data_IF_853118465973
#
_entry.id   IF_853118465973
#
_cell.length_a   1.000
_cell.length_b   1.000
_cell.length_c   1.000
_cell.angle_alpha   90.00
_cell.angle_beta   90.00
_cell.angle_gamma   90.00
#
_symmetry.space_group_name_H-M   'P 1'
#
loop_
_entity.id
_entity.type
_entity.pdbx_description
1 polymer ?
#
# COMPACT_ATOMS: atom_id res chain seq x y z
N UNK A 1 -5.83 -8.95 -16.16
CA UNK A 1 -5.83 -7.64 -15.07
C UNK A 1 -4.29 -7.33 -15.01
N UNK A 2 -2.81 -7.86 -15.51
CA UNK A 2 -2.01 -7.11 -16.20
C UNK A 2 -2.18 -5.55 -17.14
N UNK A 3 -3.14 -6.18 -18.13
CA UNK A 3 -3.62 -4.74 -18.96
C UNK A 3 -3.82 -3.32 -18.41
N UNK A 4 -4.60 -3.50 -17.40
CA UNK A 4 -4.92 -2.82 -16.48
C UNK A 4 -4.02 -1.55 -15.65
N UNK A 5 -3.00 -2.51 -14.92
CA UNK A 5 -1.88 -1.89 -14.67
C UNK A 5 -1.14 -1.17 -15.86
N UNK A 6 -0.59 -1.42 -17.02
CA UNK A 6 0.19 -1.28 -17.88
C UNK A 6 -0.87 0.03 -18.45
N UNK A 7 -1.86 -0.04 -18.78
CA UNK A 7 -3.15 1.49 -18.43
C UNK A 7 -2.77 2.81 -17.46
N UNK A 8 -2.67 1.87 -16.12
CA UNK A 8 -3.12 3.00 -15.25
C UNK A 8 -1.33 3.77 -14.93
N UNK A 9 -0.39 2.56 -14.96
CA UNK A 9 1.54 3.48 -14.78
C UNK A 9 2.00 4.42 -16.41
N UNK A 10 1.12 3.54 -17.31
CA UNK A 10 2.00 3.77 -18.54
C UNK A 10 2.91 3.38 -19.10
N UNK A 11 3.73 2.36 -18.31
CA UNK A 11 4.64 1.47 -18.32
C UNK A 11 4.23 0.06 -18.39
N UNK A 12 4.78 -0.25 -19.82
CA UNK A 12 4.47 -1.78 -20.49
C UNK A 12 4.98 -2.82 -19.27
N UNK A 13 4.62 -3.49 -19.45
CA UNK A 13 5.33 -4.40 -18.74
C UNK A 13 6.37 -5.71 -19.31
N UNK A 14 7.36 -5.07 -19.14
CA UNK A 14 9.27 -5.41 -19.69
C UNK A 14 9.91 -6.80 -19.84
N UNK A 15 8.80 -8.15 -19.45
CA UNK A 15 8.97 -9.42 -20.02
C UNK A 15 8.46 -9.80 -20.58
N UNK A 16 8.91 -11.00 -21.64
CA UNK A 16 7.87 -11.66 -22.76
C UNK A 16 7.03 -12.31 -21.92
N UNK A 17 7.20 -12.76 -20.76
CA UNK A 17 6.19 -13.70 -20.81
C UNK A 17 5.72 -13.63 -18.71
N UNK A 18 4.53 -14.15 -18.55
CA UNK A 18 4.43 -13.85 -17.20
C UNK A 18 3.49 -15.28 -16.38
N UNK A 19 4.67 -16.05 -15.64
CA UNK A 19 4.34 -17.82 -15.28
C UNK A 19 3.40 -17.01 -14.29
N UNK A 20 2.73 -18.27 -13.52
CA UNK A 20 1.64 -18.13 -12.37
C UNK A 20 1.74 -19.70 -12.17
N UNK A 21 1.98 -19.78 -10.86
CA UNK A 21 2.40 -21.47 -10.53
C UNK A 21 1.70 -21.25 -8.65
N UNK A 22 0.35 -22.13 -8.71
CA UNK A 22 0.19 -22.53 -7.35
C UNK A 22 0.87 -23.76 -6.69
N UNK A 23 1.72 -23.60 -5.69
CA UNK A 23 2.26 -24.41 -4.83
C UNK A 23 1.71 -24.73 -4.13
N UNK A 24 1.50 -26.35 -3.75
CA UNK A 24 0.90 -27.04 -2.44
C UNK A 24 1.86 -26.74 -1.39
N UNK A 25 0.90 -26.58 -0.02
CA UNK A 25 1.94 -26.44 1.24
C UNK A 25 2.84 -24.99 1.14
N UNK A 26 2.41 -23.77 0.53
CA UNK A 26 3.07 -22.56 0.31
C UNK A 26 2.07 -21.72 1.63
N UNK A 27 3.09 -20.82 1.92
CA UNK A 27 2.37 -20.16 2.59
C UNK A 27 2.50 -18.35 2.22
N UNK A 28 1.00 -18.25 1.93
CA UNK A 28 0.82 -16.64 1.28
C UNK A 28 1.28 -16.99 -0.86
N UNK A 29 2.29 -16.01 -0.85
CA UNK A 29 2.42 -15.42 -2.11
C UNK A 29 3.37 -14.65 -2.63
N UNK A 30 4.19 -15.05 -3.67
CA UNK A 30 5.94 -14.26 -3.80
C UNK A 30 6.05 -13.91 -5.47
N UNK A 31 6.80 -12.69 -5.79
CA UNK A 31 6.54 -12.08 -6.45
C UNK A 31 7.98 -11.83 -7.53
N UNK A 32 8.09 -13.44 -7.55
CA UNK A 32 9.48 -13.60 -8.39
C UNK A 32 9.53 -13.43 -9.70
N UNK A 33 10.35 -12.07 -10.60
CA UNK A 33 10.15 -11.49 -11.87
C UNK A 33 9.96 -12.44 -12.70
N UNK A 34 8.74 -12.50 -13.25
CA UNK A 34 8.07 -13.27 -14.27
C UNK A 34 7.40 -14.77 -13.83
N UNK A 35 7.92 -15.37 -12.64
CA UNK A 35 6.98 -16.15 -12.35
C UNK A 35 6.44 -15.97 -11.06
N UNK A 36 4.98 -16.00 -10.70
CA UNK A 36 3.97 -15.58 -9.21
C UNK A 36 4.10 -16.81 -8.92
N UNK A 37 4.56 -16.83 -7.27
CA UNK A 37 3.68 -18.19 -6.69
C UNK A 37 2.98 -18.00 -6.13
N UNK A 38 2.08 -18.78 -5.61
CA UNK A 38 0.57 -18.73 -4.78
C UNK A 38 0.48 -20.01 -4.32
N UNK A 39 -0.35 -20.14 -2.80
CA UNK A 39 -0.73 -20.91 -2.49
C UNK A 39 -2.32 -21.13 -2.57
N UNK A 40 -3.30 -20.22 -2.68
CA UNK A 40 -4.32 -19.75 -3.03
C UNK A 40 -5.13 -18.51 -4.20
N UNK A 41 -5.71 -18.84 -4.73
CA UNK A 41 -6.21 -17.69 -5.65
C UNK A 41 -7.37 -17.12 -5.21
N UNK A 42 -6.72 -15.70 -5.02
CA UNK A 42 -7.84 -15.13 -4.16
C UNK A 42 -7.46 -13.82 -5.16
N UNK A 43 -8.47 -13.20 -5.78
CA UNK A 43 -8.21 -12.20 -6.93
C UNK A 43 -7.53 -11.12 -6.45
N UNK A 44 -7.30 -10.52 -5.37
CA UNK A 44 -6.70 -9.34 -4.55
C UNK A 44 -5.01 -10.42 -4.32
N UNK A 45 -4.77 -11.49 -3.61
CA UNK A 45 -3.31 -11.81 -3.88
C UNK A 45 -2.91 -11.74 -5.20
N UNK A 46 -3.72 -12.37 -6.18
CA UNK A 46 -3.20 -12.55 -7.62
C UNK A 46 -2.46 -10.94 -7.69
N UNK A 47 -3.72 -9.66 -7.68
CA UNK A 47 -3.62 -8.44 -8.21
C UNK A 47 -2.26 -7.98 -7.45
N UNK A 48 -1.91 -8.09 -6.06
CA UNK A 48 -0.80 -7.97 -5.54
C UNK A 48 0.42 -8.30 -5.76
N UNK A 49 0.78 -9.19 -6.19
CA UNK A 49 2.02 -9.86 -6.71
C UNK A 49 2.08 -9.82 -8.30
N UNK A 50 1.01 -9.34 -8.73
CA UNK A 50 1.05 -8.53 -10.37
C UNK A 50 1.40 -6.93 -10.43
N UNK A 51 1.37 -6.84 -9.39
CA UNK A 51 1.54 -4.88 -8.51
C UNK A 51 3.10 -5.09 -8.53
N UNK A 52 3.78 -6.63 -7.65
CA UNK A 52 5.03 -6.21 -7.93
C UNK A 52 6.03 -6.02 -8.98
N UNK A 53 5.06 -6.62 -10.17
CA UNK A 53 5.95 -6.45 -11.24
C UNK A 53 6.46 -4.58 -11.66
N UNK A 54 5.76 -4.20 -10.97
CA UNK A 54 6.29 -2.81 -11.34
C UNK A 54 7.10 -2.30 -9.70
N UNK A 55 6.32 -2.19 -8.78
CA UNK A 55 6.61 -1.48 -7.71
C UNK A 55 7.31 -3.00 -6.95
N UNK A 56 8.57 -3.03 -7.10
CA UNK A 56 9.42 -4.34 -5.90
C UNK A 56 10.67 -4.78 -7.30
N UNK A 57 10.13 -5.24 -8.32
CA UNK A 57 10.58 -5.73 -9.19
C UNK A 57 11.41 -4.95 -10.46
N UNK A 58 10.29 -4.20 -10.79
CA UNK A 58 11.35 -3.15 -11.66
C UNK A 58 11.85 -1.90 -11.16
N UNK A 59 11.05 -1.16 -10.20
CA UNK A 59 11.83 -0.24 -9.21
C UNK A 59 11.38 -0.73 -8.08
N UNK A 60 13.08 -0.78 -7.04
CA UNK A 60 13.11 -2.08 -6.09
C UNK A 60 13.69 -0.38 -5.33
N UNK A 61 13.19 -0.95 -3.74
CA UNK A 61 13.60 0.06 -2.74
C UNK A 61 15.55 0.03 -2.48
N UNK A 62 15.80 0.86 -2.26
CA UNK A 62 17.36 0.72 -1.77
C UNK A 62 17.92 0.07 -0.63
N UNK A 63 17.03 -0.10 0.59
CA UNK A 63 16.94 -0.76 0.98
C UNK A 63 15.79 -1.25 2.24
N UNK A 64 16.02 -2.00 2.79
CA UNK A 64 14.81 -2.90 3.93
C UNK A 64 14.10 -2.07 4.65
N UNK A 65 14.41 -0.64 5.26
CA UNK A 65 13.92 0.43 5.68
C UNK A 65 12.49 1.05 4.75
N UNK A 66 12.73 0.92 3.50
CA UNK A 66 11.78 1.27 2.66
C UNK A 66 11.20 0.23 2.00
N UNK A 67 11.45 -1.23 2.44
CA UNK A 67 10.53 -2.18 2.40
C UNK A 67 8.76 -1.99 2.03
N UNK A 68 8.07 -1.41 2.93
CA UNK A 68 6.98 -0.81 3.16
C UNK A 68 6.65 -0.12 1.98
N UNK A 69 6.94 0.49 1.21
CA UNK A 69 6.94 1.41 -0.07
C UNK A 69 6.56 -0.07 -1.37
N UNK A 70 6.72 -1.09 -1.12
CA UNK A 70 6.79 -2.15 -1.87
C UNK A 70 5.53 -2.81 -1.82
N UNK A 71 5.30 -3.07 -0.54
CA UNK A 71 4.26 -3.77 0.08
C UNK A 71 2.98 -3.14 -0.02
N UNK A 72 3.33 -1.60 0.70
CA UNK A 72 1.79 -0.81 1.13
C UNK A 72 1.28 -0.26 -0.67
N UNK A 73 2.24 0.09 -1.24
CA UNK A 73 1.91 0.09 -2.83
C UNK A 73 1.20 -1.09 -3.43
N UNK A 74 1.97 -2.25 -3.96
CA UNK A 74 1.17 -3.45 -4.17
C UNK A 74 0.00 -4.24 -3.82
N UNK A 75 -0.43 -3.49 -2.30
CA UNK A 75 -1.73 -3.78 -1.74
C UNK A 75 -2.37 -2.56 -2.06
N UNK A 76 -1.78 -1.04 -2.07
CA UNK A 76 -3.37 0.03 -2.77
C UNK A 76 -3.58 -0.86 -4.23
N UNK A 77 -2.51 -0.57 -5.14
CA UNK A 77 -3.15 -1.05 -6.87
C UNK A 77 -3.81 -2.30 -6.76
N UNK A 78 -3.52 -3.37 -5.92
CA UNK A 78 -4.17 -4.71 -6.14
C UNK A 78 -5.73 -4.05 -6.02
N UNK A 79 -6.13 -3.35 -4.41
CA UNK A 79 -7.62 -2.80 -4.19
C UNK A 79 -8.36 -2.13 -5.37
N UNK A 80 -7.07 -1.00 -6.15
CA UNK A 80 -7.55 0.00 -7.10
C UNK A 80 -7.79 -0.96 -9.06
N UNK A 81 -7.04 -1.73 -8.68
CA UNK A 81 -7.13 -2.99 -10.23
C UNK A 81 -8.50 -4.08 -9.90
N UNK A 82 -8.84 -4.34 -9.18
CA UNK A 82 -10.08 -5.17 -8.97
C UNK A 82 -11.34 -4.11 -8.83
N UNK A 83 -11.26 -2.76 -7.86
CA UNK A 83 -12.08 -2.08 -8.21
C UNK A 83 -12.87 -1.01 -9.55
N UNK A 84 -12.18 -1.22 -10.65
CA UNK A 84 -11.67 -1.31 -11.78
C UNK A 84 -12.47 -2.41 -12.55
N UNK A 85 -11.87 -3.62 -12.03
CA UNK A 85 -12.49 -5.10 -12.80
C UNK A 85 -13.24 -5.50 -12.46
N UNK A 86 -13.66 -4.96 -11.16
CA UNK A 86 -15.17 -5.63 -11.07
C UNK A 86 -15.80 -4.26 -9.69
N UNK A 87 -16.25 -3.82 -10.03
CA UNK A 87 -16.95 -2.48 -9.28
C UNK A 87 -18.17 -2.65 -8.35
N UNK A 88 -18.97 -3.88 -8.68
CA UNK A 88 -19.66 -4.91 -8.12
C UNK A 88 -19.44 -5.22 -6.74
N UNK A 89 -17.86 -5.61 -6.40
CA UNK A 89 -18.00 -6.01 -5.50
C UNK A 89 -17.50 -4.96 -4.51
N UNK A 90 -17.74 -4.09 -4.82
CA UNK A 90 -16.86 -2.85 -3.68
C UNK A 90 -15.97 -3.52 -2.42
N UNK A 91 -14.94 -3.69 -3.33
CA UNK A 91 -13.39 -4.07 -2.87
C UNK A 91 -13.27 -3.00 -1.89
N UNK A 92 -13.48 -1.71 -1.70
CA UNK A 92 -13.00 -0.76 -0.88
C UNK A 92 -13.87 -0.69 0.45
N UNK A 93 -15.18 -1.75 0.65
CA UNK A 93 -15.90 -2.02 1.63
C UNK A 93 -14.75 -2.78 2.96
N UNK A 94 -14.30 -3.90 2.06
CA UNK A 94 -13.43 -4.44 2.63
C UNK A 94 -12.32 -4.08 3.00
N UNK A 95 -11.20 -2.89 2.03
CA UNK A 95 -10.60 -2.08 2.47
C UNK A 95 -10.40 -1.48 3.80
N UNK A 96 -11.50 -0.77 4.17
CA UNK A 96 -11.53 -0.40 5.13
C UNK A 96 -11.56 -0.85 6.15
N UNK A 97 -12.44 -2.64 5.90
CA UNK A 97 -12.61 -3.24 6.93
C UNK A 97 -11.09 -4.31 7.40
N UNK A 98 -10.37 -4.26 6.72
CA UNK A 98 -8.90 -4.76 6.54
C UNK A 98 -7.92 -4.05 7.00
N UNK A 99 -7.71 -3.35 5.72
CA UNK A 99 -6.81 -2.62 6.15
C UNK A 99 -6.61 -1.37 7.11
N UNK A 100 -7.71 -0.67 6.74
CA UNK A 100 -7.98 0.83 7.78
C UNK A 100 -8.32 0.26 9.22
N UNK A 101 -8.96 -1.22 9.25
CA UNK A 101 -9.08 -1.52 10.70
C UNK A 101 -8.13 -2.15 11.12
N UNK A 102 -7.25 -2.82 10.58
CA UNK A 102 -6.23 -3.57 11.15
C UNK A 102 -4.87 -2.79 11.39
N UNK A 103 -4.71 -1.69 10.33
CA UNK A 103 -3.57 -0.78 10.66
C UNK A 103 -3.97 0.27 11.98
N UNK A 104 -4.90 0.71 12.00
CA UNK A 104 -5.71 1.23 13.33
C UNK A 104 -5.58 0.76 14.74
N UNK A 105 -5.89 -0.40 14.52
CA UNK A 105 -6.07 -1.66 15.71
C UNK A 105 -4.26 -1.34 16.52
N UNK A 106 -3.64 -2.28 15.23
CA UNK A 106 -2.36 -2.23 15.90
C UNK A 106 -1.59 -0.98 16.30
N UNK A 107 -1.84 -0.16 15.70
CA UNK A 107 -0.97 1.22 15.68
C UNK A 107 -1.80 2.14 16.67
N UNK A 108 -2.58 1.66 17.61
CA UNK A 108 -3.12 2.13 19.19
C UNK A 108 -2.79 1.52 19.93
N UNK A 109 -2.12 0.93 19.56
CA UNK A 109 -1.00 0.32 20.73
C UNK A 109 -0.05 0.34 21.59
N UNK A 110 -0.02 1.07 22.47
CA UNK A 110 1.60 1.04 23.16
C UNK A 110 3.45 0.59 22.61
N UNK A 111 2.85 -0.06 22.15
CA UNK A 111 4.12 -1.47 21.51
C UNK A 111 4.20 -1.28 20.24
N UNK A 112 2.72 -0.07 19.13
CA UNK A 112 3.32 0.23 17.78
C UNK A 112 4.89 0.63 17.72
N UNK A 113 4.81 0.77 16.44
CA UNK A 113 6.19 1.67 15.93
C UNK A 113 5.66 2.77 14.65
N UNK A 114 6.80 3.02 14.07
CA UNK A 114 6.95 3.80 12.66
C UNK A 114 6.51 3.06 11.69
N UNK A 115 6.14 3.70 10.70
CA UNK A 115 5.85 2.65 9.54
C UNK A 115 7.60 2.40 8.57
N UNK A 116 8.23 3.84 8.62
CA UNK A 116 9.79 3.49 8.47
C UNK A 116 10.95 3.11 9.39
N UNK A 117 11.28 1.94 9.76
CA UNK A 117 11.85 1.42 10.96
C UNK A 117 13.61 0.78 10.42
N UNK A 118 14.50 1.34 10.74
CA UNK A 118 15.73 1.29 10.38
C UNK A 118 16.16 0.09 10.78
N UNK A 119 16.60 -0.98 9.50
CA UNK A 119 16.86 -1.99 9.69
C UNK A 119 18.41 -2.01 9.09
N UNK A 120 19.32 -2.85 10.33
CA UNK A 120 20.32 -2.55 10.29
C UNK A 120 20.80 -4.29 9.26
N UNK A 121 19.81 -5.45 9.01
CA UNK A 121 20.46 -6.96 8.82
C UNK A 121 18.83 -7.61 8.62
N UNK A 122 19.03 -8.04 7.07
CA UNK A 122 18.10 -8.88 6.94
C UNK A 122 16.95 -9.86 7.60
N UNK A 123 17.68 -10.76 8.63
CA UNK A 123 16.88 -11.22 9.47
C UNK A 123 16.36 -10.68 10.26
N UNK A 124 16.13 -9.10 10.56
CA UNK A 124 14.98 -8.20 11.43
C UNK A 124 13.53 -8.24 10.49
N UNK A 125 13.82 -8.67 9.64
CA UNK A 125 12.73 -8.17 8.51
C UNK A 125 10.99 -8.61 9.13
N UNK A 126 11.33 -9.72 9.59
CA UNK A 126 10.08 -11.02 10.50
C UNK A 126 9.29 -9.91 10.94
N UNK A 127 10.29 -8.68 11.93
CA UNK A 127 9.78 -8.07 12.78
C UNK A 127 8.77 -7.00 12.70
N UNK A 128 9.12 -6.54 11.05
CA UNK A 128 8.18 -5.70 10.26
C UNK A 128 7.20 -5.86 9.12
N UNK A 129 7.33 -6.85 9.16
CA UNK A 129 6.26 -7.83 8.16
C UNK A 129 5.02 -7.94 9.28
N UNK A 130 4.34 -6.96 9.33
CA UNK A 130 2.98 -6.84 9.84
C UNK A 130 2.04 -5.71 9.45
N UNK A 131 0.96 -5.73 9.98
CA UNK A 131 -0.17 -4.61 9.86
C UNK A 131 0.17 -3.35 9.76
N UNK A 132 1.61 -3.25 10.44
CA UNK A 132 1.74 -1.05 10.21
C UNK A 132 2.33 -1.25 8.87
N UNK A 133 3.31 -2.06 7.95
CA UNK A 133 3.84 -1.97 7.27
C UNK A 133 2.59 -2.43 5.62
N UNK A 134 1.93 -3.02 5.92
CA UNK A 134 0.73 -3.54 5.03
C UNK A 134 -0.17 -2.86 5.44
N UNK A 135 -1.06 -3.10 6.54
CA UNK A 135 -2.44 -2.22 6.51
C UNK A 135 -2.19 -0.65 6.43
N UNK A 136 -1.72 -0.13 7.66
CA UNK A 136 -1.14 1.04 7.68
C UNK A 136 -0.64 1.55 6.49
N UNK A 137 0.58 1.20 5.89
CA UNK A 137 1.25 1.63 4.84
C UNK A 137 0.32 1.95 3.72
N UNK A 138 -0.84 0.73 2.89
CA UNK A 138 -1.72 0.86 2.17
C UNK A 138 -2.84 2.33 2.49
N UNK A 139 -3.26 2.46 3.67
CA UNK A 139 -3.96 3.27 3.85
C UNK A 139 -3.34 4.43 3.82
N UNK A 140 -2.10 4.86 4.12
CA UNK A 140 -1.57 6.68 4.25
C UNK A 140 -1.54 6.26 2.77
N UNK A 141 -0.98 5.35 1.66
CA UNK A 141 -0.90 5.81 0.20
C UNK A 141 -2.49 5.64 -0.26
N UNK A 142 -3.33 5.18 0.27
CA UNK A 142 -4.61 5.92 -0.21
C UNK A 142 -5.14 7.18 -0.01
N UNK A 143 -4.78 7.88 1.36
CA UNK A 143 -4.99 9.09 1.38
C UNK A 143 -4.14 9.85 0.85
N UNK A 144 -2.90 9.89 0.38
CA UNK A 144 -2.28 10.54 0.05
C UNK A 144 -2.46 10.64 -1.92
N UNK A 145 -3.10 9.39 -2.42
CA UNK A 145 -3.82 9.45 -3.63
C UNK A 145 -5.08 10.39 -3.43
N UNK A 146 -6.02 10.30 -2.51
CA UNK A 146 -7.16 10.91 -2.24
C UNK A 146 -6.77 12.89 -2.38
N UNK A 147 -5.65 12.96 -1.54
CA UNK A 147 -4.88 14.03 -1.48
C UNK A 147 -4.32 15.29 -2.65
N UNK A 148 -3.53 14.11 -3.30
CA UNK A 148 -3.42 14.93 -4.71
C UNK A 148 -4.43 14.34 -5.64
N UNK A 149 -5.44 13.69 -5.39
CA UNK A 149 -6.58 13.46 -6.76
C UNK A 149 -5.92 12.18 -7.09
N UNK A 150 -7.04 11.50 -7.98
CA UNK A 150 -6.98 10.36 -8.43
C UNK A 150 -6.27 10.61 -9.83
N UNK A 151 -6.30 11.95 -10.22
CA UNK A 151 -5.83 11.84 -11.83
C UNK A 151 -4.55 12.37 -11.54
N UNK A 152 -4.04 13.28 -10.66
CA UNK A 152 -2.82 13.83 -10.07
C UNK A 152 -1.79 12.46 -9.75
N UNK A 153 -2.33 11.60 -9.24
CA UNK A 153 -1.62 10.99 -8.87
C UNK A 153 -0.30 9.76 -9.86
N UNK A 154 -1.03 9.19 -10.35
CA UNK A 154 0.04 8.61 -11.44
C UNK A 154 0.46 9.76 -12.39
N UNK A 155 0.74 10.88 -12.74
CA UNK A 155 1.56 11.71 -13.08
C UNK A 155 2.23 11.71 -11.62
N UNK A 156 1.93 12.20 -10.66
CA UNK A 156 3.17 12.76 -9.62
C UNK A 156 4.27 11.31 -9.12
N UNK A 157 3.46 10.09 -9.52
CA UNK A 157 4.31 9.00 -9.51
C UNK A 157 5.40 9.43 -10.30
N UNK A 158 5.16 9.38 -11.70
CA UNK A 158 5.92 9.59 -12.92
C UNK A 158 6.99 11.32 -12.99
N UNK A 159 6.47 12.16 -12.74
CA UNK A 159 7.22 13.44 -12.97
C UNK A 159 7.08 14.73 -11.85
N UNK A 160 6.71 13.69 -10.56
CA UNK A 160 6.73 14.77 -8.97
C UNK A 160 5.09 15.51 -9.24
N UNK A 161 4.47 15.70 -8.48
CA UNK A 161 3.13 16.30 -7.93
C UNK A 161 3.21 18.04 -8.07
N UNK A 162 4.54 18.33 -7.51
CA UNK A 162 4.45 19.71 -7.30
C UNK A 162 4.20 20.47 -5.85
N UNK A 163 3.42 19.26 -4.88
CA UNK A 163 2.77 19.02 -3.75
C UNK A 163 3.74 19.03 -2.73
N UNK A 164 3.79 19.05 -1.75
CA UNK A 164 5.04 18.94 -0.11
C UNK A 164 4.88 18.23 0.13
N UNK A 165 4.53 16.94 -0.86
CA UNK A 165 4.16 15.45 -0.44
C UNK A 165 5.31 14.62 0.40
N UNK A 166 6.44 15.27 0.16
CA UNK A 166 7.69 14.72 1.70
C UNK A 166 6.95 15.43 3.13
N UNK A 167 6.57 16.68 3.13
CA UNK A 167 6.47 17.04 4.62
C UNK A 167 5.13 16.35 4.98
N UNK A 168 4.01 16.10 4.33
CA UNK A 168 3.06 15.17 4.72
C UNK A 168 3.47 13.65 4.70
N UNK A 169 4.23 13.08 3.96
CA UNK A 169 4.34 11.61 4.27
C UNK A 169 5.42 11.80 5.06
N UNK A 170 6.21 12.40 5.51
CA UNK A 170 7.13 11.80 6.89
C UNK A 170 6.82 12.35 7.72
N UNK A 171 5.45 12.79 8.06
CA UNK A 171 4.30 13.10 9.37
C UNK A 171 3.73 11.71 9.67
N UNK A 172 3.58 10.86 8.37
CA UNK A 172 2.65 9.50 8.76
C UNK A 172 3.59 8.12 8.68
N UNK A 173 4.78 8.67 8.24
CA UNK A 173 5.72 7.41 7.87
C UNK A 173 6.92 6.99 9.35
N UNK A 174 7.07 8.17 9.58
CA UNK A 174 8.19 8.54 10.61
C UNK A 174 7.73 8.61 12.13
N UNK A 175 6.19 7.88 12.45
CA UNK A 175 5.97 8.63 13.54
C UNK A 175 4.54 7.31 14.19
N UNK A 176 4.90 6.83 15.21
CA UNK A 176 3.97 5.74 15.53
C UNK A 176 2.73 6.58 15.79
N UNK A 177 1.67 5.72 15.92
CA UNK A 177 0.42 6.28 16.13
C UNK A 177 -0.31 6.73 14.87
N UNK A 178 -1.33 7.75 15.53
CA UNK A 178 -2.32 8.13 14.19
C UNK A 178 -3.22 9.28 15.02
N UNK A 179 -3.43 10.62 14.51
CA UNK A 179 -4.38 11.57 15.51
C UNK A 179 -5.81 11.19 15.98
N UNK A 180 -6.20 11.63 16.49
CA UNK A 180 -7.71 11.70 16.78
C UNK A 180 -8.25 12.93 16.53
N UNK A 181 -9.12 13.31 15.57
CA UNK A 181 -9.44 14.76 15.55
C UNK A 181 -10.81 14.86 16.14
N UNK A 182 -10.85 15.65 16.96
CA UNK A 182 -12.08 16.06 18.17
C UNK A 182 -12.75 17.42 17.66
N UNK A 183 -14.58 17.44 16.95
CA UNK A 183 -15.00 18.24 16.34
C UNK A 183 -15.69 19.04 17.33
N UNK A 184 -15.84 20.87 17.53
CA UNK A 184 -16.81 20.74 18.19
C UNK A 184 -17.37 21.69 17.49
N UNK A 185 -19.06 22.16 17.83
CA UNK A 185 -19.78 23.26 17.31
C UNK A 185 -19.80 24.01 18.26
N UNK A 186 -19.36 25.93 17.92
CA UNK A 186 -19.17 26.83 18.77
C UNK A 186 -19.82 28.29 17.86
N UNK A 187 -20.57 28.73 18.52
CA UNK A 187 -21.10 29.98 17.84
C UNK A 187 -21.77 29.11 16.34
N UNK A 188 -22.34 28.29 16.08
CA UNK A 188 -22.55 27.55 14.31
C UNK A 188 -21.35 27.35 13.72
N UNK A 189 -19.85 27.82 14.35
CA UNK A 189 -18.67 27.40 13.35
C UNK A 189 -18.25 25.64 13.96
N UNK A 190 -17.34 25.02 13.14
CA UNK A 190 -16.72 24.13 13.33
C UNK A 190 -15.19 24.04 13.97
N UNK A 191 -14.72 24.02 15.17
CA UNK A 191 -13.51 23.37 15.27
C UNK A 191 -12.75 22.35 15.33
N UNK A 192 -11.81 22.32 15.28
CA UNK A 192 -11.29 21.03 15.08
C UNK A 192 -9.82 20.96 15.71
N UNK A 193 -9.82 19.95 16.33
CA UNK A 193 -8.57 20.06 17.65
C UNK A 193 -8.01 18.42 17.14
N UNK A 194 -6.75 18.47 17.51
CA UNK A 194 -6.00 17.07 17.14
C UNK A 194 -5.65 16.91 18.55
N UNK A 195 -5.96 15.15 19.16
CA UNK A 195 -5.75 14.77 19.95
C UNK A 195 -4.36 13.68 20.21
#
# INVERSE_FOLDING_TARGET
MTKKFYSYFAVPYPLPKLDMVAIPDFFGAMENYGLVTYHETVATVVAHELAHQWFGNLVMMEWWTDLWLNKAFASWVSYLVIDILFPEWKIWTQFLRIEVSGGLKLDGLEQSHAIEVDINRASELHEIFDAICYDKGTSVVRMLQTYLSAKCFPVGLLEGSGEPVNKLMNSWTQQKGYPVISVEVKDQKLEFDQI
#
